data_IF_672891620080
#
_entry.id   IF_672891620080
#
_cell.length_a   1.000
_cell.length_b   1.000
_cell.length_c   1.000
_cell.angle_alpha   90.00
_cell.angle_beta   90.00
_cell.angle_gamma   90.00
#
_symmetry.space_group_name_H-M   'P 1'
#
loop_
_entity.id
_entity.type
_entity.pdbx_description
1 polymer ?
#
# COMPACT_ATOMS: atom_id res chain seq x y z
N UNK A 1 1.41 -15.64 -18.61
CA UNK A 1 0.97 -14.94 -17.63
C UNK A 1 0.02 -15.89 -17.10
N UNK A 2 0.67 -16.57 -15.60
CA UNK A 2 -0.58 -17.34 -14.74
C UNK A 2 -2.01 -16.84 -14.40
N UNK A 3 -2.82 -17.57 -15.22
CA UNK A 3 -3.80 -17.24 -14.77
C UNK A 3 -4.22 -17.06 -13.28
N UNK A 4 -5.28 -15.48 -13.40
CA UNK A 4 -5.32 -15.80 -11.44
C UNK A 4 -4.51 -14.46 -10.96
N UNK A 5 -3.66 -14.34 -11.43
CA UNK A 5 -2.32 -13.04 -10.95
C UNK A 5 -2.81 -11.90 -11.83
N UNK A 6 -3.14 -10.64 -11.15
CA UNK A 6 -3.62 -9.44 -12.10
C UNK A 6 -2.18 -8.08 -11.73
N UNK A 7 -1.51 -7.29 -12.47
CA UNK A 7 -0.77 -6.53 -12.31
C UNK A 7 -1.43 -5.41 -12.24
N UNK A 8 -1.81 -4.39 -11.16
CA UNK A 8 -1.96 -3.32 -11.35
C UNK A 8 -1.74 -1.94 -11.09
N UNK A 9 -1.38 -0.91 -12.10
CA UNK A 9 -0.22 0.25 -12.10
C UNK A 9 -1.31 1.11 -10.76
N UNK A 10 -0.52 1.62 -9.63
CA UNK A 10 -0.77 2.60 -9.02
C UNK A 10 0.31 3.86 -9.15
N UNK A 11 -0.49 5.12 -8.97
CA UNK A 11 0.44 6.35 -8.48
C UNK A 11 0.49 7.14 -7.26
N UNK A 12 1.47 7.72 -6.45
CA UNK A 12 1.11 8.00 -5.26
C UNK A 12 1.74 9.52 -5.30
N UNK A 13 1.37 10.52 -5.13
CA UNK A 13 1.83 11.97 -5.14
C UNK A 13 3.22 11.97 -4.42
N UNK A 14 4.31 12.54 -5.09
CA UNK A 14 5.41 12.92 -4.56
C UNK A 14 5.47 14.15 -3.52
N UNK A 15 6.18 14.50 -2.39
CA UNK A 15 6.27 15.08 -1.60
C UNK A 15 6.31 14.41 -0.02
N UNK A 16 5.98 15.38 0.84
CA UNK A 16 5.70 15.30 2.34
C UNK A 16 4.49 15.29 2.42
N UNK A 17 3.75 14.94 3.84
CA UNK A 17 2.71 15.40 4.07
C UNK A 17 2.20 16.36 4.39
N UNK A 18 1.56 17.57 4.38
CA UNK A 18 1.04 18.41 4.77
C UNK A 18 -0.54 18.17 5.73
N UNK A 19 -0.49 18.77 7.34
CA UNK A 19 -1.36 18.36 7.75
C UNK A 19 -2.77 18.97 7.74
N UNK A 20 -3.71 18.34 7.57
CA UNK A 20 -5.39 18.76 7.19
C UNK A 20 -5.83 19.54 8.50
N UNK A 21 -5.05 21.04 8.63
CA UNK A 21 -5.64 22.00 9.53
C UNK A 21 -6.73 23.29 9.05
N UNK A 22 -7.22 23.60 9.70
CA UNK A 22 -8.26 24.71 8.75
C UNK A 22 -6.76 26.11 8.76
N UNK A 23 -6.91 26.95 7.99
CA UNK A 23 -6.03 27.62 7.57
C UNK A 23 -4.41 27.92 8.22
N UNK A 24 -4.29 26.42 8.66
CA UNK A 24 -2.79 26.23 8.81
C UNK A 24 -2.57 26.39 10.13
N UNK A 25 -3.78 26.94 11.06
CA UNK A 25 -3.85 26.94 12.38
C UNK A 25 -4.07 25.68 13.09
N UNK A 26 -2.51 25.62 14.30
CA UNK A 26 -3.10 24.32 15.20
C UNK A 26 -2.75 24.89 16.56
N UNK A 27 -3.73 24.50 17.19
CA UNK A 27 -4.28 25.34 19.26
C UNK A 27 -3.05 24.37 19.96
N UNK A 28 -2.40 24.65 21.11
CA UNK A 28 -1.53 23.96 22.21
C UNK A 28 -0.70 24.16 21.81
N UNK A 29 0.79 23.12 22.58
CA UNK A 29 2.01 23.35 22.61
C UNK A 29 2.66 23.31 21.20
N UNK A 30 3.27 24.70 21.33
CA UNK A 30 4.35 24.59 20.26
C UNK A 30 5.08 24.10 18.99
N UNK A 31 6.00 22.41 20.59
CA UNK A 31 6.15 21.32 19.74
C UNK A 31 5.25 20.80 18.73
N UNK A 32 4.07 20.68 18.71
CA UNK A 32 2.83 20.06 17.81
C UNK A 32 2.18 20.89 16.49
N UNK A 33 2.80 22.19 16.71
CA UNK A 33 2.40 23.07 15.14
C UNK A 33 2.92 23.32 14.50
N UNK A 34 3.58 22.09 13.60
CA UNK A 34 4.11 21.66 12.30
C UNK A 34 2.79 21.42 11.51
N UNK A 35 2.88 22.04 10.20
CA UNK A 35 1.98 21.66 9.11
C UNK A 35 2.80 20.70 7.79
N UNK A 36 3.88 21.88 7.31
CA UNK A 36 4.25 21.19 6.19
C UNK A 36 5.02 20.53 6.07
N UNK A 37 5.92 20.03 7.36
CA UNK A 37 7.69 19.43 7.35
C UNK A 37 7.34 17.93 8.07
N UNK A 38 5.91 17.71 8.24
CA UNK A 38 5.46 16.55 8.23
C UNK A 38 5.89 15.56 7.36
N UNK A 39 6.43 14.20 7.59
CA UNK A 39 6.69 13.37 6.99
C UNK A 39 5.65 12.08 7.11
N UNK A 40 5.27 11.12 6.30
CA UNK A 40 3.96 10.12 6.40
C UNK A 40 5.40 9.32 6.84
N UNK A 41 4.09 8.36 8.40
CA UNK A 41 4.75 7.43 8.78
C UNK A 41 5.07 6.34 7.86
N UNK A 42 3.96 5.81 6.81
CA UNK A 42 4.01 4.56 6.30
C UNK A 42 4.76 5.27 4.77
N UNK A 43 5.80 4.40 4.06
CA UNK A 43 5.75 4.18 2.84
C UNK A 43 5.21 4.48 1.86
N UNK A 44 5.56 5.30 0.71
CA UNK A 44 4.48 5.64 -0.82
C UNK A 44 4.12 3.93 -1.53
N UNK A 45 4.59 2.99 -1.23
CA UNK A 45 4.91 1.94 -2.00
C UNK A 45 3.48 1.44 -0.80
N UNK A 46 3.69 0.95 0.54
CA UNK A 46 2.77 0.76 1.40
C UNK A 46 1.00 1.80 0.88
N UNK A 47 1.22 2.64 0.75
CA UNK A 47 0.37 3.61 0.06
C UNK A 47 -0.48 2.93 -1.06
N UNK A 48 0.83 2.85 -1.71
CA UNK A 48 -0.26 2.02 -3.34
C UNK A 48 -0.53 1.17 -3.27
N UNK A 49 -0.50 -0.22 -2.30
CA UNK A 49 -0.84 -1.05 -2.07
C UNK A 49 -2.05 -0.82 -1.03
N UNK A 50 -2.24 0.01 -0.29
CA UNK A 50 -3.64 0.37 0.57
C UNK A 50 -4.84 0.55 -0.60
N UNK A 51 -4.34 1.22 -1.57
CA UNK A 51 -4.73 2.13 -2.61
C UNK A 51 -5.58 0.96 -3.66
N UNK A 52 -4.74 0.35 -3.99
CA UNK A 52 -4.67 -1.03 -5.09
C UNK A 52 -6.08 -2.03 -4.15
N UNK A 53 -5.37 -2.36 -2.84
CA UNK A 53 -6.52 -3.17 -1.69
C UNK A 53 -7.76 -2.73 -1.27
N UNK A 54 -8.24 -1.53 -1.41
CA UNK A 54 -8.92 -0.48 -1.38
C UNK A 54 -9.91 -0.93 -2.43
N UNK A 55 -9.24 -0.63 -3.80
CA UNK A 55 -10.06 -0.27 -4.82
C UNK A 55 -10.71 -1.59 -5.52
N UNK A 56 -9.35 -2.84 -5.22
CA UNK A 56 -9.92 -4.52 -5.87
C UNK A 56 -10.21 -4.78 -4.56
N UNK A 57 -11.24 -4.96 -3.83
CA UNK A 57 -11.84 -5.39 -2.54
C UNK A 57 -11.41 -7.25 -2.56
N UNK A 58 -12.42 -7.63 -3.70
CA UNK A 58 -11.79 -9.17 -3.92
C UNK A 58 -10.77 -9.82 -3.93
N UNK A 59 -9.96 -8.93 -4.29
CA UNK A 59 -8.34 -9.73 -4.73
C UNK A 59 -7.69 -9.47 -3.58
N UNK A 60 -6.42 -9.95 -3.49
CA UNK A 60 -5.42 -10.03 -2.05
C UNK A 60 -4.05 -9.88 -3.05
N UNK A 61 -3.42 -8.68 -2.20
CA UNK A 61 -2.16 -7.80 -2.58
C UNK A 61 -1.11 -8.95 -2.02
N UNK A 62 -0.52 -9.56 -3.04
CA UNK A 62 0.79 -10.27 -2.92
C UNK A 62 2.02 -9.34 -2.51
N UNK A 63 2.45 -8.41 -3.05
CA UNK A 63 3.71 -7.59 -3.19
C UNK A 63 3.09 -6.41 -4.03
N UNK A 64 4.47 -5.83 -4.38
CA UNK A 64 4.05 -4.43 -5.11
C UNK A 64 5.44 -4.01 -5.11
N UNK A 65 6.03 -3.13 -6.74
CA UNK A 65 7.49 -2.92 -7.00
C UNK A 65 7.53 -1.40 -7.58
N UNK A 66 8.47 -0.84 -7.55
CA UNK A 66 8.99 0.34 -7.82
C UNK A 66 8.84 0.44 -9.56
N UNK A 67 8.41 1.03 -10.31
CA UNK A 67 7.90 0.97 -11.84
C UNK A 67 8.76 2.53 -12.49
N UNK A 68 8.73 3.58 -12.15
CA UNK A 68 9.06 4.73 -12.45
C UNK A 68 8.44 6.07 -11.79
N UNK A 69 9.49 7.20 -11.72
CA UNK A 69 8.56 8.42 -10.97
C UNK A 69 8.60 9.21 -11.50
N UNK A 70 7.97 10.59 -11.85
CA UNK A 70 7.91 11.79 -12.73
C UNK A 70 8.01 12.74 -11.29
N UNK A 71 8.46 14.22 -12.23
CA UNK A 71 8.47 15.47 -10.86
C UNK A 71 7.09 15.36 -10.22
N UNK A 72 5.87 14.83 -10.29
CA UNK A 72 4.90 15.15 -9.59
C UNK A 72 4.32 13.48 -8.33
N UNK A 73 4.97 12.33 -9.53
CA UNK A 73 3.87 11.46 -8.98
C UNK A 73 5.39 9.86 -9.24
N UNK A 74 5.08 8.73 -8.14
CA UNK A 74 5.82 7.81 -8.25
C UNK A 74 4.61 6.63 -8.49
N UNK A 75 5.29 5.68 -9.32
CA UNK A 75 4.84 4.76 -9.87
C UNK A 75 5.03 3.64 -9.29
N UNK A 76 4.22 2.82 -8.95
CA UNK A 76 4.35 1.22 -8.20
C UNK A 76 3.22 0.33 -9.34
N UNK A 77 3.70 -0.90 -9.61
CA UNK A 77 2.96 -1.98 -9.86
C UNK A 77 2.49 -3.00 -8.25
N UNK A 78 1.53 -3.31 -8.44
CA UNK A 78 0.80 -4.17 -7.41
C UNK A 78 0.23 -4.95 -7.76
N UNK A 79 1.16 -6.08 -7.33
CA UNK A 79 0.83 -7.79 -7.86
C UNK A 79 -0.31 -8.18 -7.07
N UNK A 80 -1.58 -8.68 -7.38
CA UNK A 80 -2.77 -9.04 -6.66
C UNK A 80 -3.02 -10.26 -7.16
N UNK A 81 -3.76 -11.13 -6.37
CA UNK A 81 -4.00 -12.30 -6.54
C UNK A 81 -6.04 -12.53 -6.56
N UNK A 82 -6.53 -13.23 -7.41
CA UNK A 82 -7.95 -13.96 -7.07
C UNK A 82 -7.58 -15.02 -6.39
N UNK A 83 -8.51 -15.13 -5.19
CA UNK A 83 -8.82 -16.41 -4.76
C UNK A 83 -9.94 -17.05 -4.58
N UNK A 84 -10.16 -16.61 -6.00
CA UNK A 84 -11.38 -17.66 -6.05
C UNK A 84 -11.64 -18.53 -7.39
N UNK A 85 -10.48 -18.10 -8.28
CA UNK A 85 -9.78 -18.51 -9.35
C UNK A 85 -9.05 -20.29 -9.03
N UNK A 86 -9.44 -21.05 -9.57
CA UNK A 86 -8.87 -22.81 -9.50
C UNK A 86 -8.08 -22.62 -9.70
N UNK A 87 -6.82 -21.97 -10.65
CA UNK A 87 -5.88 -22.29 -10.80
C UNK A 87 -4.94 -21.65 -9.56
N UNK A 88 -5.08 -20.60 -8.66
CA UNK A 88 -4.90 -20.46 -7.68
C UNK A 88 -4.92 -21.15 -6.24
N UNK A 89 -6.32 -21.89 -6.16
CA UNK A 89 -6.80 -22.72 -5.33
C UNK A 89 -5.87 -23.98 -4.97
N UNK A 90 -5.68 -24.43 -6.23
CA UNK A 90 -4.77 -25.62 -6.84
C UNK A 90 -3.05 -25.31 -6.74
N UNK A 91 -3.02 -25.07 -6.26
CA UNK A 91 -1.50 -24.72 -6.64
C UNK A 91 -1.01 -24.65 -5.08
N UNK A 92 -0.34 -25.79 -5.12
CA UNK A 92 0.43 -25.55 -3.40
C UNK A 92 1.12 -24.18 -3.26
N UNK A 93 2.02 -23.54 -4.09
CA UNK A 93 3.04 -22.67 -3.50
C UNK A 93 2.34 -21.51 -3.37
N UNK A 94 0.93 -21.31 -3.84
CA UNK A 94 0.30 -19.70 -3.82
C UNK A 94 -1.09 -19.93 -2.52
N UNK A 95 -1.82 -21.36 -2.97
CA UNK A 95 -2.96 -21.56 -2.65
C UNK A 95 -3.05 -20.99 -0.74
N UNK A 96 -1.94 -20.42 0.17
CA UNK A 96 -1.92 -20.05 1.59
C UNK A 96 -3.19 -18.48 1.58
N UNK A 97 -2.50 -17.57 0.25
CA UNK A 97 -3.35 -16.53 0.03
C UNK A 97 -4.58 -16.72 0.21
N UNK A 98 -5.31 -18.31 -0.41
CA UNK A 98 -6.56 -17.94 -0.14
C UNK A 98 -7.02 -18.16 1.29
N UNK A 99 -6.56 -18.10 2.70
CA UNK A 99 -7.07 -18.53 3.55
C UNK A 99 -7.58 -17.41 4.40
N UNK A 100 -8.55 -16.87 4.76
CA UNK A 100 -9.48 -16.22 5.31
C UNK A 100 -8.52 -14.85 6.26
N UNK A 101 -7.19 -15.52 7.10
CA UNK A 101 -6.65 -14.63 7.46
C UNK A 101 -5.45 -13.74 6.82
N UNK A 102 -5.70 -13.88 5.50
CA UNK A 102 -4.79 -13.29 4.59
C UNK A 102 -5.63 -12.06 3.94
N UNK A 103 -6.81 -12.11 4.20
CA UNK A 103 -7.46 -10.60 3.75
C UNK A 103 -6.98 -9.16 3.91
N UNK A 104 -6.92 -8.53 3.20
CA UNK A 104 -6.06 -6.60 3.72
C UNK A 104 -5.08 -6.96 4.47
N UNK A 105 -3.50 -7.92 3.92
CA UNK A 105 -2.68 -8.08 4.51
C UNK A 105 -2.21 -6.40 4.50
N UNK A 106 -2.43 -5.86 3.38
CA UNK A 106 -1.98 -3.81 2.81
C UNK A 106 -2.34 -3.45 4.24
N UNK A 107 -3.54 -3.42 4.41
CA UNK A 107 -4.24 -2.53 5.67
C UNK A 107 -3.67 -2.31 7.36
N UNK A 108 -3.10 -3.85 7.24
CA UNK A 108 -2.89 -4.38 8.26
C UNK A 108 -1.16 -4.02 8.71
N UNK A 109 -0.41 -3.84 7.52
CA UNK A 109 1.08 -3.65 7.25
C UNK A 109 1.94 -4.74 7.42
N UNK A 110 0.79 -6.14 6.74
CA UNK A 110 2.01 -7.50 6.75
C UNK A 110 2.46 -7.81 5.29
N UNK A 111 2.80 -7.17 4.37
CA UNK A 111 2.97 -6.95 3.21
C UNK A 111 4.51 -6.34 3.15
N UNK A 112 5.37 -6.87 2.67
CA UNK A 112 6.80 -6.50 2.74
C UNK A 112 7.25 -4.90 2.87
N UNK A 113 6.24 -4.30 1.83
CA UNK A 113 6.79 -3.08 1.88
C UNK A 113 6.15 -1.89 3.38
N UNK A 114 5.63 -2.65 3.93
CA UNK A 114 4.55 -2.28 5.41
C UNK A 114 5.31 -3.03 6.51
N UNK A 115 5.66 -3.84 6.49
CA UNK A 115 7.10 -4.85 7.18
C UNK A 115 8.35 -4.11 7.82
N UNK A 116 9.29 -3.48 6.42
CA UNK A 116 10.27 -2.83 6.14
C UNK A 116 9.88 -1.43 6.95
N UNK A 117 8.70 -0.64 6.83
CA UNK A 117 9.08 0.12 7.82
C UNK A 117 8.38 0.21 9.14
N UNK A 118 7.70 -1.03 9.63
CA UNK A 118 7.29 -1.36 11.01
C UNK A 118 8.86 -1.88 11.48
N UNK A 119 9.41 -2.32 11.32
CA UNK A 119 10.72 -3.32 11.07
C UNK A 119 12.28 -2.50 11.69
N UNK A 120 11.66 -0.67 10.91
CA UNK A 120 12.87 -0.04 11.30
C UNK A 120 12.45 1.10 12.16
N UNK A 121 11.73 1.00 12.75
CA UNK A 121 11.06 1.73 14.01
C UNK A 121 11.99 1.39 15.08
#
# INVERSE_FOLDING_TARGET
INIGYVIYRVRVRRGGRKRPVPKGIVYGKPTNQGVTQLKFQRSKRSVDEERAGWKLGGLKVLNSYWLNEDSTYKYSEVILVDPAHAAIRNDPRINWICNSVHKHKELRGLTYASKKYRDNI
#
